data_IF_287269882881
#
_entry.id   IF_287269882881
#
_cell.length_a   1.000
_cell.length_b   1.000
_cell.length_c   1.000
_cell.angle_alpha   90.00
_cell.angle_beta   90.00
_cell.angle_gamma   90.00
#
_symmetry.space_group_name_H-M   'P 1'
#
loop_
_entity.id
_entity.type
_entity.pdbx_description
1 polymer ?
#
# COMPACT_ATOMS: atom_id res chain seq x y z
N UNK A 1 -46.10 -14.41 -12.66
CA UNK A 1 -46.20 -12.93 -11.96
C UNK A 1 -45.18 -12.97 -11.21
N UNK A 2 -44.20 -12.01 -11.24
CA UNK A 2 -43.17 -11.97 -10.26
C UNK A 2 -42.93 -10.61 -10.00
N UNK A 3 -43.43 -10.53 -8.81
CA UNK A 3 -43.29 -9.35 -8.19
C UNK A 3 -41.86 -8.86 -7.96
N UNK A 4 -41.63 -7.37 -8.67
CA UNK A 4 -40.17 -6.87 -7.97
C UNK A 4 -40.22 -6.15 -7.14
N UNK A 5 -39.24 -6.32 -6.10
CA UNK A 5 -39.94 -6.18 -4.84
C UNK A 5 -39.69 -4.24 -4.98
N UNK A 6 -39.87 -3.86 -4.02
CA UNK A 6 -40.32 -2.19 -4.02
C UNK A 6 -38.69 -1.46 -4.23
N UNK A 7 -38.13 -0.71 -5.18
CA UNK A 7 -37.22 0.31 -4.75
C UNK A 7 -37.35 0.88 -3.68
N UNK A 8 -36.64 0.44 -2.39
CA UNK A 8 -36.20 1.66 -1.47
C UNK A 8 -36.02 3.30 -1.63
N UNK A 9 -37.08 4.08 -2.31
CA UNK A 9 -36.01 5.60 -2.26
C UNK A 9 -35.36 5.63 -0.68
N UNK A 10 -34.44 6.07 -1.34
CA UNK A 10 -33.47 6.49 0.62
C UNK A 10 -34.83 7.31 1.02
N UNK A 11 -34.29 7.39 2.12
CA UNK A 11 -34.71 8.49 2.68
C UNK A 11 -34.89 9.81 3.24
N UNK A 12 -35.72 10.53 2.77
CA UNK A 12 -34.91 12.06 2.66
C UNK A 12 -34.43 12.81 3.13
N UNK A 13 -34.00 12.47 4.06
CA UNK A 13 -32.90 13.01 5.53
C UNK A 13 -32.20 12.01 5.76
N UNK A 14 -31.63 11.44 5.24
CA UNK A 14 -29.94 10.24 4.41
C UNK A 14 -29.23 11.90 4.28
N UNK A 15 -28.46 12.08 5.52
CA UNK A 15 -27.40 12.95 5.09
C UNK A 15 -26.51 12.48 4.39
N UNK A 16 -25.79 13.22 3.65
CA UNK A 16 -24.89 13.41 1.86
C UNK A 16 -23.93 11.93 2.95
N UNK A 17 -23.96 10.68 1.99
CA UNK A 17 -22.98 10.11 2.90
C UNK A 17 -21.70 10.76 3.13
N UNK A 18 -20.71 10.41 3.96
CA UNK A 18 -19.72 11.34 3.74
C UNK A 18 -18.98 11.36 2.42
N UNK A 19 -18.17 12.09 1.80
CA UNK A 19 -17.82 11.37 0.66
C UNK A 19 -16.31 10.51 0.99
N UNK A 20 -16.72 9.85 0.19
CA UNK A 20 -15.87 7.95 -0.06
C UNK A 20 -14.22 8.82 -0.52
N UNK A 21 -13.56 9.00 0.79
CA UNK A 21 -12.69 9.45 -0.01
C UNK A 21 -11.84 8.68 -1.25
N UNK A 22 -11.76 9.64 -2.17
CA UNK A 22 -11.34 9.50 -4.07
C UNK A 22 -10.12 8.00 -3.26
N UNK A 23 -10.57 7.04 -3.17
CA UNK A 23 -9.19 5.93 -3.45
C UNK A 23 -8.66 5.93 -4.86
N UNK A 24 -7.24 7.15 -4.64
CA UNK A 24 -6.48 7.37 -5.59
C UNK A 24 -5.39 6.25 -5.58
N UNK A 25 -5.17 5.68 -6.21
CA UNK A 25 -4.26 4.53 -6.06
C UNK A 25 -3.10 5.45 -6.19
N UNK A 26 -2.17 5.08 -5.02
CA UNK A 26 -1.11 5.73 -4.74
C UNK A 26 0.12 5.99 -5.67
N UNK A 27 0.69 7.06 -5.39
CA UNK A 27 1.42 7.27 -6.67
C UNK A 27 2.69 6.83 -6.63
N UNK A 28 3.22 6.75 -7.86
CA UNK A 28 4.89 6.56 -7.90
C UNK A 28 5.71 7.11 -7.23
N UNK A 29 5.59 8.62 -6.99
CA UNK A 29 6.29 8.88 -6.01
C UNK A 29 5.79 8.74 -4.65
N UNK A 30 4.82 8.49 -3.90
CA UNK A 30 4.49 8.11 -2.76
C UNK A 30 5.73 6.66 -2.51
N UNK A 31 5.63 6.04 -3.39
CA UNK A 31 6.13 4.34 -3.16
C UNK A 31 7.99 5.00 -2.94
N UNK A 32 8.19 6.11 -3.84
CA UNK A 32 9.60 6.30 -4.16
C UNK A 32 10.17 7.03 -2.63
N UNK A 33 9.22 7.65 -2.25
CA UNK A 33 9.33 8.42 -0.64
C UNK A 33 9.53 7.20 0.36
N UNK A 34 8.30 6.46 0.58
CA UNK A 34 8.40 5.54 1.46
C UNK A 34 9.50 4.93 2.02
N UNK A 35 10.50 4.42 0.28
CA UNK A 35 11.05 3.52 0.04
C UNK A 35 12.84 4.26 0.51
N UNK A 36 12.67 5.77 0.13
CA UNK A 36 13.74 6.32 0.22
C UNK A 36 14.36 6.53 2.22
N UNK A 37 13.09 7.14 2.60
CA UNK A 37 12.62 7.25 4.16
C UNK A 37 13.13 6.11 4.86
N UNK A 38 12.74 4.58 4.39
CA UNK A 38 13.26 3.35 4.93
C UNK A 38 14.53 2.87 5.09
N UNK A 39 14.65 2.92 3.51
CA UNK A 39 16.47 3.15 3.38
C UNK A 39 17.32 3.89 4.68
N UNK A 40 17.00 5.27 4.38
CA UNK A 40 17.81 5.88 5.42
C UNK A 40 17.83 5.69 6.77
N UNK A 41 16.35 5.27 7.23
CA UNK A 41 16.46 4.65 8.84
C UNK A 41 16.91 3.38 8.79
N UNK A 42 17.24 2.25 8.00
CA UNK A 42 17.65 0.86 7.93
C UNK A 42 19.12 1.69 8.12
N UNK A 43 19.58 2.46 7.11
CA UNK A 43 21.20 2.75 7.60
C UNK A 43 21.80 3.50 8.53
N UNK A 44 20.54 3.91 9.30
CA UNK A 44 21.15 4.61 10.71
C UNK A 44 21.27 3.55 11.96
N UNK A 45 20.10 2.37 11.51
CA UNK A 45 20.18 1.50 12.67
C UNK A 45 21.52 0.74 12.52
N UNK A 46 21.70 0.51 10.62
CA UNK A 46 23.00 -0.34 10.56
C UNK A 46 24.06 0.40 11.24
N UNK A 47 23.97 1.25 11.01
CA UNK A 47 25.59 2.40 11.96
C UNK A 47 25.94 2.30 13.43
N UNK A 48 24.53 2.02 13.61
CA UNK A 48 24.17 2.30 15.47
C UNK A 48 24.72 0.67 15.85
N UNK A 49 24.23 -0.22 14.95
CA UNK A 49 24.56 -1.47 15.20
C UNK A 49 26.02 -1.73 14.94
N UNK A 50 26.50 -1.78 14.08
CA UNK A 50 28.02 -1.68 14.07
C UNK A 50 28.60 -1.14 15.11
N UNK A 51 28.19 -0.19 15.73
CA UNK A 51 28.78 0.17 17.06
C UNK A 51 28.87 0.36 18.11
N UNK A 52 27.68 -0.67 18.46
CA UNK A 52 27.14 -1.29 19.31
C UNK A 52 28.17 -3.08 19.38
N UNK A 53 27.90 -3.82 18.36
CA UNK A 53 28.16 -4.75 18.09
C UNK A 53 29.21 -5.22 16.63
N UNK A 54 30.39 -4.61 16.79
CA UNK A 54 31.62 -4.63 15.67
C UNK A 54 31.71 -5.83 14.96
N UNK A 55 31.90 -7.10 15.66
CA UNK A 55 31.74 -8.48 15.61
C UNK A 55 31.07 -9.07 14.89
N UNK A 56 30.13 -8.49 14.45
CA UNK A 56 28.79 -9.51 13.63
C UNK A 56 28.51 -9.63 12.27
N UNK A 57 29.74 -10.15 12.08
CA UNK A 57 29.80 -10.86 10.67
C UNK A 57 28.22 -10.66 9.87
N UNK A 58 27.35 -11.10 10.17
CA UNK A 58 26.00 -11.46 9.54
C UNK A 58 25.13 -10.28 9.53
N UNK A 59 25.52 -8.97 9.92
CA UNK A 59 25.10 -7.42 10.17
C UNK A 59 24.67 -7.06 9.10
N UNK A 60 25.45 -7.01 7.73
CA UNK A 60 25.43 -6.46 6.22
C UNK A 60 24.25 -7.40 5.70
N UNK A 61 24.29 -8.23 6.11
CA UNK A 61 23.69 -9.84 4.90
C UNK A 61 21.86 -9.23 5.26
N UNK A 62 21.92 -9.43 6.59
CA UNK A 62 20.69 -8.96 7.48
C UNK A 62 20.01 -7.59 6.88
N UNK A 63 20.83 -6.96 6.85
CA UNK A 63 19.88 -5.02 6.65
C UNK A 63 19.91 -5.72 4.93
N UNK A 64 20.69 -6.14 4.23
CA UNK A 64 20.33 -6.01 2.78
C UNK A 64 19.14 -6.56 2.43
N UNK A 65 19.10 -8.17 2.76
CA UNK A 65 17.38 -8.36 2.89
C UNK A 65 16.96 -7.91 3.42
N UNK A 66 16.73 -6.91 3.97
CA UNK A 66 15.69 -6.17 4.75
C UNK A 66 15.36 -5.16 3.64
N UNK A 67 16.06 -4.79 3.22
CA UNK A 67 16.18 -3.62 2.32
C UNK A 67 15.49 -4.30 1.21
N UNK A 68 16.03 -5.33 0.21
CA UNK A 68 15.35 -5.80 -0.66
C UNK A 68 14.39 -6.53 -0.31
N UNK A 69 13.93 -7.34 0.48
CA UNK A 69 12.15 -7.65 0.60
C UNK A 69 11.23 -6.55 0.76
N UNK A 70 11.61 -5.30 1.41
CA UNK A 70 10.89 -4.12 1.50
C UNK A 70 10.50 -4.09 0.48
N UNK A 71 11.63 -3.52 -0.73
CA UNK A 71 11.28 -3.26 -2.22
C UNK A 71 10.71 -4.29 -3.03
N UNK A 72 10.83 -5.51 -2.56
CA UNK A 72 10.48 -6.08 -3.28
C UNK A 72 8.70 -6.34 -2.57
N UNK A 73 8.59 -5.91 -1.69
CA UNK A 73 7.13 -5.27 -1.31
C UNK A 73 6.78 -4.23 -1.65
N UNK A 74 6.91 -3.45 -1.89
CA UNK A 74 6.68 -2.30 -2.41
C UNK A 74 6.49 -2.14 -4.04
N UNK A 75 7.25 -3.28 -4.55
CA UNK A 75 7.10 -3.40 -6.12
C UNK A 75 5.64 -4.13 -6.32
N UNK A 76 5.34 -4.82 -5.35
CA UNK A 76 4.32 -5.84 -5.15
C UNK A 76 2.69 -4.99 -5.30
N UNK A 77 3.28 -4.31 -4.45
CA UNK A 77 1.96 -3.22 -3.61
C UNK A 77 1.30 -2.74 -5.06
N UNK A 78 2.64 -2.01 -5.71
CA UNK A 78 2.58 -0.89 -6.60
C UNK A 78 1.93 -1.71 -8.27
N UNK A 79 2.41 -2.67 -8.11
CA UNK A 79 1.83 -3.61 -9.06
C UNK A 79 0.39 -4.51 -9.02
N UNK A 80 0.16 -4.59 -7.66
CA UNK A 80 -1.13 -4.72 -7.48
C UNK A 80 -2.33 -3.96 -7.54
N UNK A 81 -1.87 -2.64 -7.51
CA UNK A 81 -2.92 -1.67 -6.93
C UNK A 81 -2.85 -1.37 -8.36
N UNK A 82 -1.87 -1.27 -9.72
CA UNK A 82 -2.13 -0.93 -10.95
C UNK A 82 -3.12 -2.13 -11.65
N UNK A 83 -2.90 -3.30 -11.56
CA UNK A 83 -3.58 -4.76 -12.12
C UNK A 83 -4.76 -5.02 -11.58
N UNK A 84 -5.14 -4.60 -10.29
CA UNK A 84 -6.29 -4.89 -9.35
C UNK A 84 -7.44 -3.40 -9.88
N UNK A 85 -7.46 -3.04 -10.35
CA UNK A 85 -8.06 -1.73 -11.19
C UNK A 85 -8.73 -1.20 -9.94
N UNK A 86 -9.00 0.21 -10.05
CA UNK A 86 -10.21 1.27 -8.98
C UNK A 86 -11.13 -0.15 -8.68
N UNK A 87 -11.66 -0.76 -7.86
CA UNK A 87 -12.94 -1.22 -7.25
C UNK A 87 -14.37 -0.30 -7.68
N UNK A 88 -14.44 0.18 -9.27
CA UNK A 88 -15.40 1.03 -9.86
C UNK A 88 -16.01 1.31 -10.76
N UNK A 89 -15.75 0.19 -11.77
CA UNK A 89 -16.32 0.36 -13.33
C UNK A 89 -16.52 -1.41 -12.93
N UNK A 90 -17.69 -1.33 -13.05
CA UNK A 90 -19.01 -2.88 -13.45
C UNK A 90 -18.90 -3.59 -14.30
N UNK A 91 -17.47 -3.55 -14.98
CA UNK A 91 -17.15 -3.96 -16.37
C UNK A 91 -16.18 -5.01 -16.02
N UNK A 92 -16.93 -5.97 -15.45
CA UNK A 92 -16.86 -7.87 -15.43
C UNK A 92 -16.29 -8.02 -16.75
N UNK A 93 -15.53 -8.84 -17.04
CA UNK A 93 -15.28 -9.64 -18.39
C UNK A 93 -16.39 -10.17 -18.97
N UNK A 94 -16.46 -9.89 -20.34
CA UNK A 94 -17.61 -10.81 -21.92
C UNK A 94 -17.02 -11.42 -21.74
#
# INVERSE_FOLDING_TARGET
MAEQPPETSPPPDALPAPPLEDDQPFSVADYLVVNALFIGFVLVLYVAMLSLFPDTGGLTFFFAVIIFGFIGVSVYDYLFDRLSGPPGDGSGPK
#
